data_IF_907902508889
#
_entry.id   IF_907902508889
#
_cell.length_a   1.000
_cell.length_b   1.000
_cell.length_c   1.000
_cell.angle_alpha   90.00
_cell.angle_beta   90.00
_cell.angle_gamma   90.00
#
_symmetry.space_group_name_H-M   'P 1'
#
loop_
_entity.id
_entity.type
_entity.pdbx_description
1 polymer ?
#
# COMPACT_ATOMS: atom_id res chain seq x y z
N UNK A 1 6.05 -0.73 17.96
CA UNK A 1 6.86 -0.50 16.19
C UNK A 1 5.95 -0.72 15.40
N UNK A 2 6.44 0.27 14.48
CA UNK A 2 5.77 0.97 12.94
C UNK A 2 6.39 0.11 12.22
N UNK A 3 5.37 -0.86 11.67
CA UNK A 3 5.73 -1.59 9.91
C UNK A 3 4.85 -0.97 8.56
N UNK A 4 5.66 -0.49 7.54
CA UNK A 4 4.68 -0.85 6.91
C UNK A 4 4.41 -1.48 6.19
N UNK A 5 3.06 -1.39 5.52
CA UNK A 5 2.68 -2.60 4.44
C UNK A 5 2.91 -3.72 4.19
N UNK A 6 4.20 -3.26 3.33
CA UNK A 6 4.76 -4.24 2.75
C UNK A 6 5.33 -5.63 3.99
N UNK A 7 6.44 -4.86 4.99
CA UNK A 7 6.71 -5.17 5.51
C UNK A 7 5.55 -6.29 6.72
N UNK A 8 4.70 -5.60 6.95
CA UNK A 8 3.20 -6.44 7.78
C UNK A 8 2.87 -7.48 6.88
N UNK A 9 2.84 -7.45 5.32
CA UNK A 9 2.50 -8.70 4.53
C UNK A 9 3.42 -9.81 4.39
N UNK A 10 4.50 -9.46 4.32
CA UNK A 10 6.15 -10.62 4.59
C UNK A 10 5.86 -10.79 5.64
N UNK A 11 5.71 -10.51 6.83
CA UNK A 11 5.08 -11.38 7.97
C UNK A 11 4.37 -12.25 7.99
N UNK A 12 3.13 -11.69 7.35
CA UNK A 12 1.44 -12.56 7.36
C UNK A 12 2.09 -13.27 6.65
N UNK A 13 2.97 -13.27 5.46
CA UNK A 13 3.34 -14.66 4.39
C UNK A 13 4.21 -15.71 4.80
N UNK A 14 4.90 -15.27 6.04
CA UNK A 14 6.21 -15.92 6.61
C UNK A 14 5.00 -17.07 7.45
N UNK A 15 4.61 -16.47 8.11
CA UNK A 15 3.05 -17.52 9.20
C UNK A 15 1.79 -18.07 7.93
N UNK A 16 2.01 -18.33 6.69
CA UNK A 16 0.94 -18.84 5.88
C UNK A 16 -0.27 -18.21 5.69
N UNK A 17 -0.20 -16.83 5.90
CA UNK A 17 -1.57 -16.22 5.30
C UNK A 17 -1.39 -15.28 3.91
N UNK A 18 -2.43 -15.80 3.23
CA UNK A 18 -2.23 -15.51 2.43
C UNK A 18 -2.65 -13.98 1.71
N UNK A 19 -1.52 -13.29 1.23
CA UNK A 19 -1.59 -11.92 0.47
C UNK A 19 -1.26 -11.61 -0.47
N UNK A 20 -1.85 -10.61 -1.26
CA UNK A 20 -1.37 -10.39 -2.79
C UNK A 20 -0.44 -10.61 -3.31
N UNK A 21 0.02 -10.99 -3.87
CA UNK A 21 1.50 -11.27 -5.10
C UNK A 21 1.83 -9.71 -5.63
N UNK A 22 3.51 -9.61 -5.04
CA UNK A 22 3.77 -8.12 -5.65
C UNK A 22 5.12 -7.88 -4.77
N UNK A 23 5.65 -6.78 -4.97
CA UNK A 23 7.06 -6.06 -4.68
C UNK A 23 7.13 -5.20 -4.06
N UNK A 24 8.54 -4.81 -3.34
CA UNK A 24 8.71 -3.34 -2.79
C UNK A 24 9.70 -2.69 -3.96
N UNK A 25 9.40 -1.36 -4.05
CA UNK A 25 10.18 -0.39 -5.19
C UNK A 25 11.03 1.02 -4.41
N UNK A 26 11.83 1.52 -4.97
CA UNK A 26 12.30 2.59 -4.93
C UNK A 26 13.05 3.30 -6.06
N UNK A 27 12.43 2.89 -7.36
CA UNK A 27 12.19 3.67 -8.35
C UNK A 27 11.21 3.11 -9.42
N UNK A 28 11.16 3.98 -10.10
CA UNK A 28 9.97 3.79 -11.02
C UNK A 28 10.15 2.22 -12.07
N UNK A 29 11.38 2.34 -12.88
CA UNK A 29 11.93 0.94 -13.30
C UNK A 29 11.54 0.00 -12.45
N UNK A 30 12.04 -0.06 -11.40
CA UNK A 30 11.60 -1.26 -10.38
C UNK A 30 10.11 -1.55 -10.77
N UNK A 31 9.69 -0.63 -10.39
CA UNK A 31 7.74 -0.73 -10.25
C UNK A 31 7.76 -1.34 -11.31
N UNK A 32 7.68 -0.65 -12.89
CA UNK A 32 7.51 -1.36 -14.16
C UNK A 32 8.02 -2.76 -14.68
N UNK A 33 9.30 -3.34 -13.64
CA UNK A 33 9.97 -4.49 -13.98
C UNK A 33 9.16 -5.60 -13.18
N UNK A 34 8.27 -5.34 -11.58
CA UNK A 34 8.04 -6.17 -11.03
C UNK A 34 6.36 -6.47 -11.48
N UNK A 35 6.02 -5.25 -12.28
CA UNK A 35 4.65 -5.57 -13.21
C UNK A 35 4.72 -6.42 -14.04
N UNK A 36 5.85 -6.21 -14.85
CA UNK A 36 6.16 -7.22 -16.36
C UNK A 36 6.10 -8.44 -15.85
N UNK A 37 6.67 -8.60 -14.34
CA UNK A 37 6.72 -10.18 -14.20
C UNK A 37 4.94 -10.53 -13.56
N UNK A 38 4.44 -9.55 -12.79
CA UNK A 38 2.78 -10.14 -12.64
C UNK A 38 2.45 -10.53 -14.02
N UNK A 39 2.63 -9.64 -14.60
CA UNK A 39 1.82 -9.66 -16.26
C UNK A 39 1.67 -11.33 -16.22
N UNK A 40 3.52 -11.42 -16.40
CA UNK A 40 3.95 -12.83 -16.99
C UNK A 40 3.14 -13.63 -16.29
N UNK A 41 2.76 -13.69 -15.54
CA UNK A 41 2.06 -14.55 -14.19
C UNK A 41 0.41 -14.63 -14.22
N UNK A 42 -0.19 -13.76 -15.12
CA UNK A 42 -1.34 -13.97 -15.22
C UNK A 42 -1.69 -12.45 -14.93
N UNK A 43 -1.78 -11.31 -14.24
CA UNK A 43 -2.20 -10.72 -13.53
C UNK A 43 -2.40 -9.16 -14.35
N UNK A 44 -3.73 -8.75 -14.31
CA UNK A 44 -4.24 -7.79 -14.85
C UNK A 44 -4.64 -6.58 -14.35
N UNK A 45 -4.52 -6.68 -13.05
CA UNK A 45 -4.81 -5.30 -12.66
C UNK A 45 -4.24 -5.19 -10.85
N UNK A 46 -3.25 -3.91 -11.17
CA UNK A 46 -2.26 -4.05 -10.46
C UNK A 46 -2.69 -2.58 -9.24
N UNK A 47 -2.24 -2.52 -7.97
CA UNK A 47 -2.59 -1.64 -7.04
C UNK A 47 -0.96 -1.06 -6.51
N UNK A 48 -0.35 0.04 -7.35
CA UNK A 48 0.69 1.12 -6.62
C UNK A 48 0.51 1.48 -5.47
N UNK A 49 0.74 1.51 -4.29
CA UNK A 49 0.42 2.40 -2.83
C UNK A 49 1.82 2.85 -2.18
N UNK A 50 2.22 3.98 -1.90
CA UNK A 50 2.46 4.58 -1.09
C UNK A 50 3.07 3.98 0.25
N UNK A 51 4.00 3.71 0.48
CA UNK A 51 4.51 3.70 1.70
C UNK A 51 5.29 4.50 3.05
N UNK A 52 4.16 4.88 3.92
CA UNK A 52 4.53 6.02 4.46
C UNK A 52 3.50 5.19 5.71
N UNK A 53 4.11 5.40 6.95
CA UNK A 53 3.47 5.66 8.52
C UNK A 53 2.38 6.20 8.46
N UNK A 54 0.99 6.56 7.76
CA UNK A 54 0.32 7.29 7.79
C UNK A 54 -1.01 6.51 6.87
N UNK A 55 -2.06 6.52 7.34
CA UNK A 55 -3.01 5.80 6.78
C UNK A 55 -3.94 6.87 5.84
N UNK A 56 -4.81 6.55 5.33
CA UNK A 56 -5.75 8.05 4.32
C UNK A 56 -4.87 8.31 3.13
N UNK A 57 -4.27 7.61 2.58
CA UNK A 57 -2.72 7.40 1.28
C UNK A 57 -3.77 7.67 0.13
N UNK A 58 -5.10 7.07 -0.03
CA UNK A 58 -5.47 6.67 -1.09
C UNK A 58 -6.82 8.18 -1.39
N UNK A 59 -6.90 8.93 -0.34
CA UNK A 59 -7.58 10.15 -0.73
C UNK A 59 -6.67 11.44 -0.12
N UNK A 60 -5.01 11.11 -0.12
CA UNK A 60 -4.26 11.97 -0.22
C UNK A 60 -3.63 12.66 -1.09
N UNK A 61 -2.87 13.69 -0.76
CA UNK A 61 -2.46 14.62 -1.79
C UNK A 61 -0.90 15.19 -1.94
N UNK A 62 -0.41 15.07 -3.05
CA UNK A 62 1.39 15.48 -3.32
C UNK A 62 1.44 16.75 -3.44
N UNK A 63 2.42 17.01 -2.25
CA UNK A 63 2.90 18.29 -2.53
C UNK A 63 3.07 19.18 -3.99
N UNK A 64 3.41 18.17 -4.70
CA UNK A 64 3.69 18.37 -6.53
C UNK A 64 2.32 18.26 -7.10
N UNK A 65 1.37 18.38 -6.17
CA UNK A 65 -0.44 18.31 -6.87
C UNK A 65 -0.83 16.86 -7.52
N UNK A 66 0.21 16.17 -7.43
CA UNK A 66 -0.47 14.81 -7.98
C UNK A 66 -1.77 13.91 -6.88
N UNK A 67 -2.41 13.24 -7.49
CA UNK A 67 -3.55 13.19 -6.61
C UNK A 67 -3.30 11.71 -6.21
N UNK A 68 -3.25 11.22 -4.50
CA UNK A 68 -3.75 9.44 -4.34
C UNK A 68 -2.57 8.92 -4.30
N UNK A 69 -2.11 8.85 -3.54
CA UNK A 69 -1.27 7.47 -2.96
C UNK A 69 -1.34 6.00 -3.19
N UNK A 70 -2.23 5.78 -3.48
CA UNK A 70 -3.02 4.47 -3.75
C UNK A 70 -3.75 4.92 -5.07
N UNK A 71 -3.01 3.99 -6.06
CA UNK A 71 -3.49 4.22 -7.36
C UNK A 71 -3.76 2.31 -8.13
N UNK A 72 -4.56 2.41 -8.76
CA UNK A 72 -5.33 0.81 -9.49
C UNK A 72 -5.05 1.40 -11.19
N UNK A 73 -3.78 0.48 -11.80
CA UNK A 73 -3.41 0.65 -12.92
C UNK A 73 -3.72 -1.11 -13.41
N UNK A 74 -3.38 -0.92 -14.62
CA UNK A 74 -3.53 -2.08 -15.79
C UNK A 74 -2.62 -2.40 -16.60
N UNK A 75 -1.86 -1.56 -16.82
CA UNK A 75 -0.71 -2.05 -17.99
C UNK A 75 0.72 -1.23 -16.87
N UNK A 76 1.84 -1.87 -17.21
CA UNK A 76 3.27 -1.46 -16.79
C UNK A 76 3.65 -0.19 -16.60
N UNK A 77 3.28 0.28 -18.00
CA UNK A 77 3.72 1.89 -18.40
C UNK A 77 2.52 2.80 -17.11
N UNK A 78 1.62 2.75 -17.03
CA UNK A 78 0.27 3.20 -16.04
C UNK A 78 1.10 3.16 -14.20
N UNK A 79 1.74 1.84 -14.19
CA UNK A 79 2.57 1.65 -13.07
C UNK A 79 4.02 2.77 -13.03
N UNK A 80 4.43 2.95 -13.98
CA UNK A 80 5.68 3.31 -13.90
C UNK A 80 5.19 5.02 -13.72
N UNK A 81 4.16 5.82 -14.56
CA UNK A 81 4.01 6.60 -14.48
C UNK A 81 3.69 7.22 -13.09
N UNK A 82 2.78 6.30 -12.70
CA UNK A 82 2.19 6.42 -11.33
C UNK A 82 3.23 6.50 -10.19
N UNK A 83 4.57 5.56 -10.44
CA UNK A 83 5.32 5.69 -9.78
C UNK A 83 6.55 6.59 -9.38
N UNK A 84 6.51 7.47 -10.88
CA UNK A 84 7.08 8.66 -11.55
C UNK A 84 6.65 9.76 -10.17
N UNK A 85 5.79 9.71 -10.49
CA UNK A 85 3.97 10.95 -9.74
C UNK A 85 4.28 10.48 -8.11
N UNK A 86 4.81 9.61 -7.80
CA UNK A 86 4.91 9.18 -5.79
C UNK A 86 5.91 9.13 -5.47
N UNK A 87 6.95 8.94 -6.52
CA UNK A 87 8.38 8.91 -5.44
C UNK A 87 8.93 10.16 -5.46
N UNK A 88 9.91 10.01 -4.68
CA UNK A 88 10.22 11.60 -3.94
C UNK A 88 9.70 12.56 -3.33
N UNK A 89 8.34 12.62 -3.79
CA UNK A 89 7.01 13.76 -3.56
C UNK A 89 6.98 13.52 -1.68
N UNK A 90 6.03 13.96 -1.36
CA UNK A 90 5.55 14.41 -0.02
C UNK A 90 4.29 14.25 -0.03
N UNK A 91 3.68 13.30 0.51
CA UNK A 91 2.35 12.99 0.55
C UNK A 91 1.98 13.61 1.58
N UNK A 92 0.55 14.21 1.78
CA UNK A 92 -0.19 15.03 2.52
C UNK A 92 -1.15 14.14 2.93
N UNK A 93 -1.86 13.75 4.27
CA UNK A 93 -2.90 12.86 4.20
C UNK A 93 -3.49 13.37 5.25
N UNK A 94 -4.93 13.12 6.10
CA UNK A 94 -5.41 13.65 7.30
C UNK A 94 -4.49 13.15 8.93
N UNK A 95 -3.94 12.18 8.35
CA UNK A 95 -2.97 11.91 9.54
C UNK A 95 -1.78 12.34 9.35
N UNK A 96 -1.26 12.75 8.49
CA UNK A 96 0.07 13.26 8.45
C UNK A 96 0.39 14.57 8.58
N UNK A 97 -0.92 15.87 8.61
CA UNK A 97 -0.89 16.60 8.65
C UNK A 97 -0.43 17.46 7.84
N UNK A 98 -0.05 18.70 7.88
CA UNK A 98 0.22 19.66 6.57
C UNK A 98 1.49 19.82 6.01
N UNK A 99 2.56 19.09 7.04
CA UNK A 99 4.08 18.65 6.69
C UNK A 99 4.05 17.25 5.71
N UNK A 100 3.00 16.31 5.63
CA UNK A 100 3.19 15.43 4.66
C UNK A 100 4.20 14.52 5.44
N UNK A 101 4.47 13.29 4.88
CA UNK A 101 5.59 12.78 4.30
C UNK A 101 6.42 12.03 3.28
N UNK A 102 7.54 11.75 2.78
CA UNK A 102 8.23 11.85 1.72
C UNK A 102 7.90 10.11 1.42
N UNK A 103 7.48 10.27 0.68
CA UNK A 103 7.74 9.01 -0.40
C UNK A 103 8.62 8.52 -0.67
N UNK A 104 9.31 7.26 0.19
CA UNK A 104 10.75 6.65 -0.44
C UNK A 104 10.57 5.40 -1.31
N UNK A 105 9.12 4.97 -0.45
CA UNK A 105 9.00 3.12 -1.37
C UNK A 105 7.96 3.13 -1.71
N UNK A 106 7.56 2.43 -2.77
CA UNK A 106 6.45 2.01 -3.17
C UNK A 106 6.12 0.26 -3.05
N UNK A 107 4.82 -0.53 -2.22
CA UNK A 107 4.46 -1.52 -2.77
C UNK A 107 4.12 -1.81 -4.03
N UNK A 108 4.20 -2.43 -5.03
CA UNK A 108 3.73 -2.78 -6.38
C UNK A 108 2.44 -4.05 -6.08
N UNK A 109 1.63 -4.24 -5.84
CA UNK A 109 0.86 -5.66 -6.04
C UNK A 109 -0.50 -5.94 -6.87
N UNK A 110 -0.51 -7.59 -7.10
CA UNK A 110 -2.06 -7.50 -7.89
C UNK A 110 -3.32 -7.34 -7.06
N UNK A 111 -4.06 -6.40 -7.70
CA UNK A 111 -5.25 -5.69 -7.33
C UNK A 111 -6.08 -7.14 -7.49
N UNK A 112 -6.78 -7.91 -6.43
CA UNK A 112 -7.66 -9.00 -6.62
C UNK A 112 -8.90 -8.51 -6.91
N UNK A 113 -9.72 -8.92 -7.46
CA UNK A 113 -11.34 -9.03 -7.53
C UNK A 113 -12.17 -8.79 -5.98
N UNK A 114 -12.19 -7.77 -5.47
CA UNK A 114 -12.19 -7.80 -4.13
C UNK A 114 -14.32 -8.18 -4.03
N UNK A 115 -14.51 -9.26 -3.26
CA UNK A 115 -16.15 -9.95 -3.34
C UNK A 115 -16.45 -9.25 -1.89
N UNK A 116 -15.52 -8.91 -1.09
CA UNK A 116 -16.24 -8.39 0.12
C UNK A 116 -14.96 -8.01 1.16
N UNK A 117 -15.26 -6.62 2.04
CA UNK A 117 -14.51 -6.14 2.83
C UNK A 117 -14.91 -6.15 4.12
N UNK A 118 -13.31 -7.08 5.16
CA UNK A 118 -14.07 -6.67 7.12
C UNK A 118 -13.01 -6.06 7.40
N UNK A 119 -13.29 -5.82 8.45
CA UNK A 119 -12.52 -5.22 9.42
C UNK A 119 -11.90 -6.02 10.15
N UNK A 120 -10.83 -5.88 10.31
CA UNK A 120 -9.97 -6.98 11.40
C UNK A 120 -8.98 -6.10 12.20
N UNK A 121 -8.81 -6.20 13.57
CA UNK A 121 -7.64 -5.41 14.38
C UNK A 121 -7.37 -6.07 15.56
N UNK A 122 -5.84 -5.91 15.97
CA UNK A 122 -5.79 -6.81 17.33
C UNK A 122 -4.50 -5.36 17.79
N UNK A 123 -5.35 -4.98 19.05
CA UNK A 123 -4.87 -4.20 19.63
C UNK A 123 -4.88 -4.54 21.17
N UNK A 124 -3.46 -3.84 21.83
CA UNK A 124 -3.05 -3.74 23.22
C UNK A 124 -3.98 -2.75 23.73
N UNK A 125 -5.51 -3.61 24.51
CA UNK A 125 -5.95 -2.55 25.65
C UNK A 125 -5.02 -2.09 26.60
N UNK A 126 -5.19 -0.67 26.82
CA UNK A 126 -4.16 -0.09 27.83
C UNK A 126 -4.24 -0.08 29.21
N UNK A 127 -5.96 -0.30 29.14
CA UNK A 127 -6.77 -0.15 30.64
C UNK A 127 -6.06 -1.81 31.52
N UNK A 128 -6.23 -2.64 30.70
CA UNK A 128 -6.50 -4.44 31.00
C UNK A 128 -5.32 -5.13 30.88
N UNK A 129 -4.28 -4.28 30.04
CA UNK A 129 -3.21 -4.78 29.71
C UNK A 129 -3.27 -6.26 28.79
N UNK A 130 -4.17 -6.32 27.89
CA UNK A 130 -4.48 -7.39 27.22
C UNK A 130 -4.58 -7.16 25.66
N UNK A 131 -4.48 -8.57 24.90
CA UNK A 131 -4.82 -8.05 23.40
C UNK A 131 -6.70 -8.13 23.22
N UNK A 132 -6.53 -7.17 22.54
CA UNK A 132 -8.16 -7.29 22.13
C UNK A 132 -8.17 -7.28 20.77
N UNK A 133 -9.28 -8.18 20.04
CA UNK A 133 -9.61 -8.29 18.24
C UNK A 133 -10.85 -7.76 18.49
N UNK A 134 -11.21 -6.42 17.56
CA UNK A 134 -11.88 -5.91 16.62
C UNK A 134 -12.33 -6.53 15.02
N UNK A 135 -13.27 -7.21 15.01
CA UNK A 135 -13.47 -6.70 14.14
C UNK A 135 -15.08 -6.04 13.29
N UNK A 136 -15.10 -5.93 12.48
CA UNK A 136 -16.68 -5.47 11.21
C UNK A 136 -16.53 -6.42 10.08
N UNK A 137 -18.34 -6.25 10.14
CA UNK A 137 -18.83 -7.02 8.55
C UNK A 137 -19.00 -5.84 7.65
N UNK A 138 -18.01 -4.34 8.03
CA UNK A 138 -17.83 -3.25 6.92
C UNK A 138 -16.85 -2.99 7.37
N UNK A 139 -15.44 -3.36 6.37
CA UNK A 139 -13.91 -2.95 5.98
C UNK A 139 -14.10 -1.70 5.34
#
# INVERSE_FOLDING_TARGET
MNLHEYQAKELLEHHGVPVPRGGVCDTPEAAKAITTSLIGQGAKLFAVKSQIHAGGRGKGTFKSGYQGGVRICRTADEVYESAKGMLGNVLITKQTGADGRLVRKLLVAVAPKIKRELYLAILLDRATSRPVVMASTEG
#
